data_IF_601974132245
#
_entry.id   IF_601974132245
#
_cell.length_a   1.000
_cell.length_b   1.000
_cell.length_c   1.000
_cell.angle_alpha   90.00
_cell.angle_beta   90.00
_cell.angle_gamma   90.00
#
_symmetry.space_group_name_H-M   'P 1'
#
loop_
_entity.id
_entity.type
_entity.pdbx_description
1 polymer ?
#
# COMPACT_ATOMS: atom_id res chain seq x y z
N UNK A 1 -15.09 11.47 14.55
CA UNK A 1 -16.45 11.15 13.86
C UNK A 1 -17.06 12.19 13.99
N UNK A 2 -17.72 12.89 13.05
CA UNK A 2 -18.48 14.10 12.86
C UNK A 2 -19.81 13.78 12.22
N UNK A 3 -20.81 14.77 12.27
CA UNK A 3 -22.11 14.45 11.25
C UNK A 3 -22.05 15.24 10.19
N UNK A 4 -22.26 14.57 8.83
CA UNK A 4 -23.02 15.78 7.65
C UNK A 4 -24.32 15.59 7.45
N UNK A 5 -24.86 16.98 6.71
CA UNK A 5 -26.02 17.35 6.50
C UNK A 5 -25.94 17.19 5.07
N UNK A 6 -26.67 16.17 4.26
CA UNK A 6 -27.39 15.95 3.04
C UNK A 6 -28.79 15.59 2.68
N UNK A 7 -28.95 16.20 1.40
CA UNK A 7 -30.65 15.81 0.75
C UNK A 7 -30.22 14.40 0.39
N UNK A 8 -31.75 13.64 0.77
CA UNK A 8 -31.90 12.18 0.29
C UNK A 8 -32.61 11.73 -1.01
N UNK A 9 -31.37 11.46 -2.01
CA UNK A 9 -32.41 10.85 -3.51
C UNK A 9 -32.61 9.51 -3.34
N UNK A 10 -33.89 9.39 -2.27
CA UNK A 10 -34.47 8.24 -2.62
C UNK A 10 -35.90 8.14 -3.10
N UNK A 11 -36.36 7.56 -4.21
CA UNK A 11 -37.57 7.69 -4.50
C UNK A 11 -38.26 6.75 -3.68
N UNK A 12 -39.76 6.95 -3.28
CA UNK A 12 -40.78 6.38 -2.40
C UNK A 12 -40.31 6.20 -0.99
N UNK A 13 -39.10 7.02 -0.71
CA UNK A 13 -38.78 7.24 1.18
C UNK A 13 -39.79 8.52 1.27
N UNK A 14 -40.20 8.48 2.50
CA UNK A 14 -40.96 9.66 3.06
C UNK A 14 -39.63 10.45 3.29
N UNK A 15 -38.24 9.94 3.38
CA UNK A 15 -37.20 10.74 3.36
C UNK A 15 -36.83 11.62 2.32
N UNK A 16 -37.14 11.63 1.14
CA UNK A 16 -37.07 11.89 -0.21
C UNK A 16 -37.28 13.31 -0.20
N UNK A 17 -36.02 14.01 -0.91
CA UNK A 17 -35.77 15.49 -1.19
C UNK A 17 -35.39 16.12 0.61
N UNK A 18 -35.14 15.67 1.12
CA UNK A 18 -35.31 16.20 2.82
C UNK A 18 -33.86 15.85 3.24
N UNK A 19 -33.71 17.17 4.03
CA UNK A 19 -32.04 16.88 4.81
C UNK A 19 -32.18 16.18 5.80
N UNK A 20 -31.11 15.31 6.27
CA UNK A 20 -31.01 14.49 7.51
C UNK A 20 -29.68 14.63 7.62
N UNK A 21 -29.74 14.35 8.80
CA UNK A 21 -28.31 14.28 9.40
C UNK A 21 -27.37 12.55 9.48
N UNK A 22 -26.28 12.51 8.91
CA UNK A 22 -25.59 11.24 9.21
C UNK A 22 -24.46 11.38 9.86
N UNK A 23 -23.79 10.78 10.17
CA UNK A 23 -22.45 10.17 11.03
C UNK A 23 -21.61 9.98 9.92
N UNK A 24 -20.63 10.40 9.55
CA UNK A 24 -19.46 9.65 8.92
C UNK A 24 -17.98 10.12 9.87
N UNK A 25 -17.41 8.82 9.49
CA UNK A 25 -16.10 8.95 9.83
C UNK A 25 -15.06 10.04 8.83
N UNK A 26 -14.40 10.85 9.03
CA UNK A 26 -13.50 11.01 8.81
C UNK A 26 -11.88 10.18 8.93
N UNK A 27 -11.89 10.16 7.37
CA UNK A 27 -10.04 9.19 7.15
C UNK A 27 -9.39 9.64 6.78
N UNK A 28 -8.24 10.00 7.32
CA UNK A 28 -6.85 10.36 6.97
C UNK A 28 -6.28 9.41 5.71
N UNK A 29 -6.39 10.20 4.42
CA UNK A 29 -5.86 9.47 3.21
C UNK A 29 -4.67 9.94 2.64
N UNK A 30 -3.07 9.57 3.56
CA UNK A 30 -2.25 10.63 3.12
C UNK A 30 -1.87 9.50 1.96
N UNK A 31 -1.06 10.63 1.07
CA UNK A 31 -0.67 9.69 -0.43
C UNK A 31 -0.20 7.97 -0.25
N UNK A 32 0.10 7.32 -0.60
CA UNK A 32 0.35 6.23 -0.70
C UNK A 32 1.58 5.79 -1.70
N UNK A 33 3.00 5.32 -1.14
CA UNK A 33 4.06 5.40 -1.94
C UNK A 33 4.13 3.89 -2.55
N UNK A 34 4.43 3.77 -3.53
CA UNK A 34 4.58 2.26 -4.38
C UNK A 34 5.69 1.68 -3.70
N UNK A 35 6.49 0.72 -3.32
CA UNK A 35 7.82 0.67 -3.05
C UNK A 35 8.15 -0.94 -3.25
N UNK A 36 6.74 -1.82 -4.53
CA UNK A 36 7.95 -2.85 -5.06
C UNK A 36 6.38 -3.36 -5.78
N UNK A 37 6.34 -4.49 -6.48
CA UNK A 37 4.96 -5.40 -7.24
C UNK A 37 5.44 -6.84 -7.16
N UNK A 38 4.24 -7.71 -6.35
CA UNK A 38 4.08 -8.99 -6.51
C UNK A 38 3.84 -9.54 -7.71
N UNK A 39 4.48 -10.82 -8.35
CA UNK A 39 3.58 -11.45 -9.53
C UNK A 39 3.33 -12.41 -8.70
N UNK A 40 1.92 -12.66 -9.19
CA UNK A 40 0.84 -13.94 -8.66
C UNK A 40 0.86 -14.69 -10.20
N UNK A 41 1.17 -16.14 -9.87
CA UNK A 41 0.67 -16.99 -10.91
C UNK A 41 -0.82 -17.89 -10.68
N UNK A 42 -1.63 -17.96 -11.26
CA UNK A 42 -3.04 -18.58 -11.52
C UNK A 42 -2.24 -20.43 -11.45
N UNK A 43 -2.19 -21.10 -10.65
CA UNK A 43 -2.21 -22.74 -10.56
C UNK A 43 -3.58 -23.42 -10.12
N UNK A 44 -3.64 -24.78 -10.54
CA UNK A 44 -4.89 -25.44 -9.88
C UNK A 44 -5.28 -24.88 -8.40
N UNK A 45 -4.48 -24.95 -7.71
CA UNK A 45 -5.25 -24.76 -6.36
C UNK A 45 -5.28 -23.02 -6.27
N UNK A 46 -5.52 -22.10 -6.94
CA UNK A 46 -5.74 -20.56 -6.93
C UNK A 46 -4.57 -19.73 -7.14
N UNK A 47 -4.29 -18.64 -7.17
CA UNK A 47 -3.13 -17.48 -7.24
C UNK A 47 -1.66 -18.03 -6.45
N UNK A 48 -0.79 -18.50 -6.82
CA UNK A 48 0.58 -18.35 -6.13
C UNK A 48 1.33 -17.27 -6.21
N UNK A 49 1.97 -16.86 -5.40
CA UNK A 49 3.35 -15.71 -5.40
C UNK A 49 4.08 -16.58 -5.84
N UNK A 50 4.70 -15.84 -7.01
CA UNK A 50 5.61 -16.21 -7.79
C UNK A 50 7.36 -15.74 -7.28
N UNK A 51 7.12 -13.57 -7.80
CA UNK A 51 8.49 -13.55 -7.05
C UNK A 51 7.87 -11.85 -6.77
N UNK A 52 8.65 -10.93 -5.53
CA UNK A 52 8.58 -9.93 -5.58
C UNK A 52 9.93 -9.18 -6.17
N UNK A 53 9.61 -7.77 -6.88
CA UNK A 53 10.29 -7.02 -7.36
C UNK A 53 10.32 -5.52 -6.38
N UNK A 54 11.18 -5.40 -6.27
CA UNK A 54 11.64 -4.26 -4.85
C UNK A 54 11.90 -2.77 -5.64
N UNK A 55 11.26 -1.87 -4.85
CA UNK A 55 12.27 -0.52 -5.59
C UNK A 55 13.54 0.11 -5.23
N UNK A 56 14.15 0.19 -6.09
CA UNK A 56 15.85 0.50 -6.45
C UNK A 56 16.07 1.32 -4.61
N UNK A 57 15.42 2.65 -4.48
CA UNK A 57 15.38 3.45 -3.48
C UNK A 57 14.04 3.33 -2.87
N UNK A 58 14.49 2.77 -1.32
CA UNK A 58 13.61 2.61 -0.32
C UNK A 58 13.43 3.76 0.95
N UNK A 59 12.53 4.06 1.38
CA UNK A 59 12.38 5.50 2.24
C UNK A 59 12.62 4.86 3.30
N UNK A 60 13.44 5.42 4.57
CA UNK A 60 13.52 5.12 5.98
C UNK A 60 12.14 4.52 6.72
N UNK A 61 11.35 5.07 6.47
CA UNK A 61 9.97 4.46 7.26
C UNK A 61 9.27 3.18 6.67
N UNK A 62 9.86 2.87 5.21
CA UNK A 62 9.57 1.40 4.62
C UNK A 62 10.04 0.85 5.72
N UNK A 63 11.74 0.85 5.35
CA UNK A 63 12.77 0.51 6.14
C UNK A 63 12.60 -0.28 7.62
N UNK A 64 11.81 1.00 8.18
CA UNK A 64 11.07 0.92 9.53
C UNK A 64 10.17 -0.38 10.18
N UNK A 65 9.52 -0.59 8.58
CA UNK A 65 8.46 -1.84 9.41
C UNK A 65 9.14 -3.08 9.01
N UNK A 66 10.49 -3.45 8.51
CA UNK A 66 11.35 -4.39 8.38
C UNK A 66 11.76 -4.83 10.28
N UNK A 67 11.62 -3.91 10.88
CA UNK A 67 12.48 -4.27 12.25
C UNK A 67 11.37 -3.81 13.58
N UNK A 68 11.13 -4.72 14.42
CA UNK A 68 10.61 -4.81 15.76
C UNK A 68 10.82 -3.73 16.64
N UNK A 69 11.85 -4.00 16.81
CA UNK A 69 12.88 -2.22 17.48
C UNK A 69 14.25 -1.97 16.72
N UNK A 70 13.27 -0.72 15.93
CA UNK A 70 14.37 0.12 14.68
C UNK A 70 15.70 0.39 15.85
N UNK A 71 15.66 1.24 16.46
CA UNK A 71 16.96 2.06 17.03
C UNK A 71 17.98 1.12 17.69
N UNK A 72 17.81 -0.21 18.13
CA UNK A 72 18.62 -0.78 18.42
C UNK A 72 18.82 -1.77 17.56
N UNK A 73 18.69 -1.45 16.11
CA UNK A 73 18.92 -2.74 15.09
C UNK A 73 19.81 -2.00 14.38
N UNK A 74 20.87 -2.75 13.67
CA UNK A 74 21.90 -2.33 12.76
C UNK A 74 21.24 -1.53 10.95
N UNK A 75 19.91 -1.67 11.30
CA UNK A 75 19.13 -0.77 9.75
C UNK A 75 19.77 -1.13 8.81
N UNK A 76 19.98 -3.05 8.54
CA UNK A 76 20.57 -3.47 7.11
C UNK A 76 19.92 -4.00 6.47
N UNK A 77 18.19 -3.70 6.51
CA UNK A 77 16.69 -3.96 5.41
C UNK A 77 17.20 -3.37 4.09
N UNK A 78 17.06 -3.93 3.14
CA UNK A 78 17.29 -3.65 1.53
C UNK A 78 18.79 -2.96 1.11
N UNK A 79 19.83 -3.19 1.50
CA UNK A 79 20.54 -2.72 1.59
C UNK A 79 21.64 -3.30 0.65
N UNK A 80 21.53 -4.50 0.56
CA UNK A 80 22.15 -5.17 -0.79
C UNK A 80 21.39 -5.03 -1.69
N UNK A 81 20.23 -5.68 -1.92
CA UNK A 81 19.31 -4.77 -2.58
C UNK A 81 19.11 -4.11 -3.44
N UNK A 82 19.30 -2.95 -3.00
CA UNK A 82 19.82 -1.73 -3.93
C UNK A 82 20.86 -1.47 -4.25
N UNK A 83 22.01 -2.19 -4.10
CA UNK A 83 23.10 -2.51 -4.97
C UNK A 83 23.08 -3.30 -5.83
N UNK A 84 22.22 -3.80 -6.06
CA UNK A 84 21.87 -5.22 -7.14
C UNK A 84 21.28 -4.03 -8.64
N UNK A 85 21.14 -3.15 -8.16
CA UNK A 85 20.99 -1.95 -9.21
C UNK A 85 21.88 -0.92 -10.25
N UNK A 86 22.95 -0.94 -9.31
CA UNK A 86 24.08 -0.78 -9.55
C UNK A 86 25.30 -1.25 -10.56
N UNK A 87 24.79 -3.12 -10.78
CA UNK A 87 25.80 -3.45 -11.52
C UNK A 87 24.92 -4.03 -12.41
N UNK A 88 25.20 -4.17 -13.96
CA UNK A 88 24.82 -5.03 -15.03
C UNK A 88 23.99 -6.06 -14.34
N UNK A 89 24.66 -7.59 -14.08
CA UNK A 89 24.29 -8.42 -13.65
C UNK A 89 23.57 -8.64 -12.73
N UNK A 90 23.16 -7.74 -11.62
CA UNK A 90 21.87 -7.29 -10.95
C UNK A 90 20.62 -6.79 -11.48
N UNK A 91 20.60 -5.83 -12.55
CA UNK A 91 19.88 -5.33 -13.11
C UNK A 91 19.19 -6.46 -14.33
N UNK A 92 19.82 -7.02 -14.89
CA UNK A 92 19.14 -7.84 -15.68
C UNK A 92 18.81 -9.25 -14.40
N UNK A 93 18.98 -9.42 -13.87
CA UNK A 93 18.00 -10.36 -12.41
C UNK A 93 16.80 -9.54 -11.88
N UNK A 94 16.52 -8.42 -12.18
CA UNK A 94 15.52 -7.63 -11.79
C UNK A 94 14.59 -7.43 -13.34
N UNK A 95 15.18 -7.10 -14.50
CA UNK A 95 14.46 -7.47 -15.65
C UNK A 95 13.92 -8.33 -16.71
N UNK A 96 14.65 -9.78 -15.52
CA UNK A 96 14.15 -11.00 -16.31
C UNK A 96 13.09 -11.37 -15.98
#
# INVERSE_FOLDING_TARGET
MTHIVRDVEKPGSKLHKKETCKDVTIVETPPMVIVGVVEYVKTPRGLRFLNTVWAQHLSEEVRRRFYKNWCKSKKKAFTKYSKQYESEDGKKSVQS
#
